data_IF_477328671435
#
_entry.id   IF_477328671435
#
_cell.length_a   1.000
_cell.length_b   1.000
_cell.length_c   1.000
_cell.angle_alpha   90.00
_cell.angle_beta   90.00
_cell.angle_gamma   90.00
#
_symmetry.space_group_name_H-M   'P 1'
#
loop_
_entity.id
_entity.type
_entity.pdbx_description
1 polymer ?
#
# COMPACT_ATOMS: atom_id res chain seq x y z
N UNK A 1 -14.51 -15.49 16.82
CA UNK A 1 -14.30 -15.27 15.15
C UNK A 1 -13.35 -16.30 14.55
N UNK A 2 -13.54 -16.19 13.57
CA UNK A 2 -12.49 -16.54 12.56
C UNK A 2 -11.67 -16.14 12.75
N UNK A 3 -10.43 -16.55 12.52
CA UNK A 3 -9.12 -15.63 12.55
C UNK A 3 -9.36 -14.65 13.70
N UNK A 4 -9.88 -14.48 14.26
CA UNK A 4 -9.75 -13.34 15.21
C UNK A 4 -10.19 -11.61 14.84
N UNK A 5 -10.86 -12.10 13.46
CA UNK A 5 -11.29 -10.66 12.77
C UNK A 5 -12.21 -10.26 12.93
N UNK A 6 -11.43 -8.73 12.71
CA UNK A 6 -12.38 -7.36 13.42
C UNK A 6 -12.63 -6.49 12.52
N UNK A 7 -13.18 -5.22 12.26
CA UNK A 7 -13.65 -4.52 11.44
C UNK A 7 -13.42 -3.41 12.85
N UNK A 8 -12.95 -1.81 12.46
CA UNK A 8 -12.84 -1.26 13.62
C UNK A 8 -12.75 0.39 12.88
N UNK A 9 -12.28 1.65 13.29
CA UNK A 9 -11.95 2.75 13.02
C UNK A 9 -11.98 3.45 14.12
N UNK A 10 -10.85 4.49 13.78
CA UNK A 10 -10.23 5.08 14.75
C UNK A 10 -10.76 7.00 14.61
N UNK A 11 -10.99 7.54 15.29
CA UNK A 11 -11.06 8.95 14.99
C UNK A 11 -9.56 10.01 14.92
N UNK A 12 -10.14 10.43 13.55
CA UNK A 12 -8.73 11.14 13.23
C UNK A 12 -9.25 12.11 12.95
N UNK A 13 -8.72 13.59 13.74
CA UNK A 13 -9.30 15.04 13.72
C UNK A 13 -10.98 15.07 13.72
N UNK A 14 -11.70 15.81 12.54
CA UNK A 14 -13.02 15.45 12.48
C UNK A 14 -14.28 14.56 11.81
N UNK A 15 -12.83 13.34 11.74
CA UNK A 15 -13.20 12.09 10.58
C UNK A 15 -12.75 10.56 10.96
N UNK A 16 -13.39 9.85 10.19
CA UNK A 16 -13.01 8.19 10.71
C UNK A 16 -11.98 7.83 10.07
N UNK A 17 -10.57 7.01 10.17
CA UNK A 17 -9.95 6.21 9.41
C UNK A 17 -10.52 4.71 9.85
N UNK A 18 -10.89 3.97 8.72
CA UNK A 18 -11.81 2.63 8.85
C UNK A 18 -10.04 1.46 8.65
N UNK A 19 -10.45 0.70 9.94
CA UNK A 19 -9.39 -0.56 9.77
C UNK A 19 -10.06 -2.17 9.63
N UNK A 20 -9.17 -3.16 9.44
CA UNK A 20 -9.35 -4.46 9.93
C UNK A 20 -8.45 -4.64 10.36
N UNK A 21 -8.56 -5.82 11.51
CA UNK A 21 -7.45 -6.71 12.15
C UNK A 21 -7.91 -8.03 12.28
N UNK A 22 -6.70 -8.82 12.17
CA UNK A 22 -6.86 -10.60 12.13
C UNK A 22 -5.39 -10.92 12.52
N UNK A 23 -5.67 -11.99 13.26
CA UNK A 23 -4.58 -12.75 13.89
C UNK A 23 -4.54 -12.67 15.51
N UNK A 24 -3.78 -13.20 16.21
CA UNK A 24 -3.77 -13.22 17.58
C UNK A 24 -2.21 -13.03 18.31
N UNK A 25 -1.06 -12.70 17.48
CA UNK A 25 0.31 -12.92 18.05
C UNK A 25 0.35 -11.33 18.51
N UNK A 26 1.72 -11.03 19.37
CA UNK A 26 1.90 -9.90 19.96
C UNK A 26 1.93 -9.05 19.48
N UNK A 27 2.88 -9.39 17.98
CA UNK A 27 3.45 -8.61 17.34
C UNK A 27 2.54 -7.93 16.45
N UNK A 28 3.38 -6.95 15.95
CA UNK A 28 2.05 -5.54 15.21
C UNK A 28 2.35 -5.49 13.78
N UNK A 29 1.78 -6.00 12.99
CA UNK A 29 2.11 -5.59 11.34
C UNK A 29 0.91 -4.69 10.96
N UNK A 30 1.58 -3.26 10.38
CA UNK A 30 0.57 -2.80 10.07
C UNK A 30 0.89 -2.45 8.53
N UNK A 31 -0.32 -2.65 7.56
CA UNK A 31 -0.34 -2.87 6.05
C UNK A 31 -1.27 -1.89 5.22
N UNK A 32 -0.32 -1.03 4.69
CA UNK A 32 -0.90 0.04 3.87
C UNK A 32 -1.26 -0.24 2.50
N UNK A 33 -2.70 -0.10 2.10
CA UNK A 33 -2.68 -0.65 0.72
C UNK A 33 -2.74 0.73 -0.29
N UNK A 34 -2.25 0.47 -1.77
CA UNK A 34 -1.89 0.97 -2.80
C UNK A 34 -3.37 2.43 -2.75
N UNK A 35 -3.00 2.84 -4.46
CA UNK A 35 -4.11 3.94 -4.43
C UNK A 35 -5.48 3.39 -4.78
N UNK A 36 -5.79 2.56 -4.89
CA UNK A 36 -7.11 1.32 -4.93
C UNK A 36 -7.67 1.45 -3.36
N UNK A 37 -7.61 2.27 -2.16
CA UNK A 37 -8.00 1.97 -0.80
C UNK A 37 -8.54 3.37 -0.92
N UNK A 38 -8.07 4.57 -1.97
CA UNK A 38 -9.19 6.03 -2.59
C UNK A 38 -10.73 5.50 -3.24
N UNK A 39 -10.37 4.03 -4.21
CA UNK A 39 -12.09 3.35 -4.39
C UNK A 39 -12.49 2.99 -3.55
N UNK A 40 -12.58 2.30 -2.72
CA UNK A 40 -12.68 1.02 -1.72
C UNK A 40 -12.64 0.72 -0.65
N UNK A 41 -12.12 1.84 0.58
CA UNK A 41 -11.66 1.07 2.20
C UNK A 41 -11.98 -0.12 2.28
N UNK A 42 -11.20 -0.92 3.59
CA UNK A 42 -11.09 -2.09 3.73
C UNK A 42 -11.85 -2.65 4.63
N UNK A 43 -13.16 -1.38 5.11
CA UNK A 43 -14.31 -2.05 5.38
C UNK A 43 -14.90 -2.94 5.24
N UNK A 44 -15.11 -4.03 5.80
CA UNK A 44 -16.50 -5.14 5.68
C UNK A 44 -15.53 -6.10 4.81
N UNK A 45 -14.40 -5.86 4.59
CA UNK A 45 -13.57 -7.14 4.00
C UNK A 45 -12.55 -7.95 5.09
N UNK A 46 -12.61 -7.97 5.75
CA UNK A 46 -11.73 -8.80 7.25
C UNK A 46 -11.43 -10.13 6.61
N UNK A 47 -12.37 -10.48 6.69
CA UNK A 47 -12.00 -12.38 5.84
C UNK A 47 -11.33 -12.33 4.34
N UNK A 48 -11.45 -11.92 3.60
CA UNK A 48 -10.42 -11.63 2.08
C UNK A 48 -9.32 -11.49 2.23
N UNK A 49 -9.02 -9.94 3.18
CA UNK A 49 -7.94 -9.41 3.43
C UNK A 49 -6.93 -9.78 4.16
N UNK A 50 -7.68 -10.83 4.89
CA UNK A 50 -6.85 -12.15 6.19
C UNK A 50 -6.22 -13.02 5.42
N UNK A 51 -6.78 -13.66 4.22
CA UNK A 51 -6.57 -14.49 4.11
C UNK A 51 -5.20 -14.90 3.56
N UNK A 52 -4.38 -14.13 2.53
CA UNK A 52 -3.28 -14.12 1.86
C UNK A 52 -2.23 -14.10 3.78
N UNK A 53 -2.32 -13.40 5.08
CA UNK A 53 -1.64 -13.23 6.30
C UNK A 53 -1.74 -14.54 6.99
N UNK A 54 -2.45 -15.58 6.72
CA UNK A 54 -2.71 -16.47 7.65
C UNK A 54 -1.37 -17.17 8.48
N UNK A 55 -0.10 -17.27 8.14
CA UNK A 55 1.03 -17.48 8.41
C UNK A 55 1.25 -16.69 9.48
N UNK A 56 0.99 -15.62 9.21
CA UNK A 56 1.38 -14.67 10.58
C UNK A 56 0.25 -14.68 11.74
N UNK A 57 -0.65 -15.31 11.31
CA UNK A 57 -2.08 -15.30 13.05
C UNK A 57 -0.91 -15.53 14.32
N UNK A 58 -0.47 -16.57 14.36
CA UNK A 58 0.38 -16.98 15.52
C UNK A 58 1.14 -16.23 16.57
N UNK A 59 1.55 -14.95 15.36
CA UNK A 59 3.02 -14.27 15.88
C UNK A 59 2.71 -12.58 15.82
N UNK A 60 1.55 -12.91 14.83
CA UNK A 60 1.11 -11.02 14.63
C UNK A 60 -0.32 -11.16 14.60
N UNK A 61 -0.50 -9.80 15.18
CA UNK A 61 -1.91 -9.30 14.60
C UNK A 61 -1.21 -8.43 14.13
N UNK A 62 -2.16 -8.55 12.66
CA UNK A 62 -2.01 -7.60 11.79
C UNK A 62 -3.14 -6.58 11.60
N UNK A 63 -3.06 -5.62 11.21
CA UNK A 63 -3.55 -4.23 10.89
C UNK A 63 -3.70 -3.72 9.39
N UNK A 64 -4.87 -3.62 9.08
CA UNK A 64 -4.58 -3.30 7.49
C UNK A 64 -5.78 -1.34 7.83
N UNK A 65 -4.66 -0.53 7.51
CA UNK A 65 -5.63 0.38 7.44
C UNK A 65 -5.87 1.22 6.22
N UNK A 66 -7.41 1.54 6.18
CA UNK A 66 -7.45 2.65 4.93
C UNK A 66 -6.77 4.14 5.15
N UNK A 67 -7.02 5.51 4.55
CA UNK A 67 -7.05 6.58 4.20
C UNK A 67 -8.35 6.87 4.98
N UNK A 68 -7.93 8.19 5.78
CA UNK A 68 -8.98 8.66 6.43
C UNK A 68 -10.77 8.93 5.53
N UNK A 69 -11.52 8.96 5.81
CA UNK A 69 -12.63 9.23 5.05
C UNK A 69 -13.00 10.54 4.42
N UNK A 70 -12.37 11.27 5.34
CA UNK A 70 -12.89 12.76 4.65
C UNK A 70 -11.18 13.35 4.58
N UNK A 71 -11.07 14.18 3.38
CA UNK A 71 -9.24 14.31 3.22
C UNK A 71 -9.82 15.94 2.44
N UNK A 72 -8.85 17.15 2.99
CA UNK A 72 -9.35 18.16 2.19
C UNK A 72 -8.31 18.19 0.75
N UNK A 73 -8.50 19.29 0.15
CA UNK A 73 -8.12 19.34 -1.27
C UNK A 73 -6.53 19.60 -0.93
N UNK A 74 -5.54 19.24 -2.13
CA UNK A 74 -4.16 19.24 -0.94
C UNK A 74 -3.44 18.75 -0.34
N UNK A 75 -4.30 17.39 0.09
CA UNK A 75 -3.48 16.82 1.16
C UNK A 75 -2.96 15.28 1.01
N UNK A 76 -1.59 15.91 1.48
CA UNK A 76 -0.21 15.50 1.22
C UNK A 76 0.13 13.55 1.76
N UNK A 77 0.78 12.93 0.98
CA UNK A 77 1.20 11.45 1.51
C UNK A 77 1.40 11.79 2.99
N UNK A 78 2.62 13.03 3.54
CA UNK A 78 3.00 13.34 4.61
C UNK A 78 2.38 13.73 5.62
N UNK A 79 0.91 14.54 4.76
CA UNK A 79 -0.32 14.42 6.26
C UNK A 79 -0.79 12.75 6.20
N UNK A 80 -1.10 11.87 5.16
CA UNK A 80 -1.37 10.65 5.75
C UNK A 80 -0.17 9.90 6.18
N UNK A 81 0.92 9.98 6.68
CA UNK A 81 1.63 9.79 7.35
C UNK A 81 1.33 10.03 9.13
N UNK A 82 1.04 11.00 9.60
CA UNK A 82 0.75 11.52 10.42
C UNK A 82 -0.42 11.10 10.83
N UNK A 83 -1.38 10.84 10.09
CA UNK A 83 -3.03 10.54 10.00
C UNK A 83 -2.70 8.67 10.75
N UNK A 84 -1.40 7.62 10.37
CA UNK A 84 -1.38 7.04 10.63
C UNK A 84 -0.26 7.00 11.63
N UNK A 85 0.61 7.58 12.21
CA UNK A 85 1.01 7.76 13.51
C UNK A 85 0.29 8.36 14.53
N UNK A 86 -1.03 9.01 14.51
CA UNK A 86 -2.36 9.12 14.99
C UNK A 86 -3.10 7.98 15.88
N UNK A 87 -3.32 7.12 14.49
CA UNK A 87 -4.03 5.41 14.58
C UNK A 87 -3.64 5.16 15.68
N UNK A 88 -2.11 5.08 15.37
CA UNK A 88 -1.13 3.80 16.29
C UNK A 88 -1.22 4.02 17.43
N UNK A 89 -1.10 5.75 17.79
CA UNK A 89 -1.05 5.84 19.40
C UNK A 89 -2.54 6.03 20.20
N UNK A 90 -3.75 6.22 19.49
CA UNK A 90 -4.58 6.00 19.63
C UNK A 90 -4.89 4.58 19.90
N UNK A 91 -4.62 2.97 18.99
CA UNK A 91 -4.97 2.02 19.73
C UNK A 91 -3.47 1.39 20.55
N UNK A 92 -2.92 2.62 21.03
CA UNK A 92 -1.95 2.07 22.34
C UNK A 92 -0.64 1.02 21.74
N UNK A 93 -0.26 1.35 19.86
CA UNK A 93 0.79 0.52 19.25
C UNK A 93 1.78 1.26 19.34
N UNK A 94 3.13 1.28 19.80
CA UNK A 94 4.27 1.94 20.49
C UNK A 94 5.18 1.90 19.40
N UNK A 95 5.14 0.17 19.13
CA UNK A 95 5.88 -0.36 17.83
C UNK A 95 5.11 -1.04 17.08
N UNK A 96 5.78 -0.69 15.74
CA UNK A 96 5.64 -2.23 14.78
C UNK A 96 6.13 -2.21 13.21
N UNK A 97 6.03 -3.61 12.82
CA UNK A 97 6.36 -3.69 11.43
C UNK A 97 5.22 -3.10 10.54
N UNK A 98 5.61 -2.62 9.19
CA UNK A 98 4.87 -1.62 8.03
C UNK A 98 4.84 -2.46 6.88
N UNK A 99 4.07 -3.01 6.50
CA UNK A 99 4.00 -3.04 4.83
C UNK A 99 3.73 -2.04 3.92
N UNK A 100 4.44 -1.01 3.52
CA UNK A 100 3.38 -0.57 2.49
C UNK A 100 3.36 -1.09 1.31
N UNK A 101 2.69 -1.19 0.20
CA UNK A 101 1.99 -1.23 -1.15
C UNK A 101 1.89 0.02 -1.99
N UNK A 102 2.89 0.22 -2.99
CA UNK A 102 2.24 1.45 -3.84
C UNK A 102 2.02 2.52 -3.09
N UNK A 103 1.48 2.72 -3.46
CA UNK A 103 1.06 4.68 -2.35
C UNK A 103 0.96 4.44 -0.94
N UNK A 104 0.46 3.31 -0.28
CA UNK A 104 0.82 2.93 0.77
C UNK A 104 2.34 2.68 1.53
N UNK A 105 3.31 2.49 0.55
CA UNK A 105 5.17 2.43 0.50
C UNK A 105 5.34 3.86 0.53
N UNK A 106 4.60 4.71 0.02
CA UNK A 106 5.19 5.99 0.06
C UNK A 106 4.72 6.52 1.23
N UNK A 107 3.75 6.15 1.79
CA UNK A 107 3.18 7.02 3.33
C UNK A 107 4.07 5.97 4.23
N UNK A 108 4.41 4.64 3.81
CA UNK A 108 5.32 4.10 5.01
C UNK A 108 6.53 4.70 4.95
N UNK A 109 6.93 5.31 4.35
CA UNK A 109 8.24 6.30 3.90
C UNK A 109 8.14 7.39 4.96
N UNK A 110 7.09 7.93 5.09
CA UNK A 110 7.02 9.67 5.87
C UNK A 110 6.89 8.93 7.25
N UNK A 111 5.99 7.83 7.47
CA UNK A 111 5.59 7.54 8.49
C UNK A 111 7.09 6.63 9.56
N UNK A 112 8.21 5.98 8.34
CA UNK A 112 8.92 5.34 9.06
C UNK A 112 10.39 7.13 9.34
N UNK A 113 10.37 8.04 8.53
CA UNK A 113 11.09 9.00 8.91
C UNK A 113 10.70 9.91 9.54
N UNK A 114 9.23 10.69 9.82
CA UNK A 114 8.86 11.28 11.09
C UNK A 114 8.59 10.63 12.30
N UNK A 115 8.61 9.18 12.24
CA UNK A 115 8.00 8.75 13.43
C UNK A 115 8.86 7.58 13.72
N UNK A 116 10.50 7.38 13.80
CA UNK A 116 11.39 6.36 13.67
C UNK A 116 11.12 5.10 14.92
N UNK A 117 10.57 6.15 15.92
CA UNK A 117 10.32 5.71 17.18
C UNK A 117 9.17 4.51 17.52
N UNK A 118 8.23 4.58 16.58
CA UNK A 118 7.31 3.71 16.00
C UNK A 118 7.74 2.30 15.46
N UNK A 119 9.17 2.08 15.17
CA UNK A 119 9.04 1.07 13.42
C UNK A 119 9.98 0.24 14.06
N UNK A 120 9.35 -1.28 14.36
CA UNK A 120 10.44 -2.50 14.50
C UNK A 120 11.27 -2.68 12.98
N UNK A 121 10.30 -2.51 12.00
CA UNK A 121 10.72 -3.17 10.48
C UNK A 121 10.11 -2.70 9.14
N UNK A 122 10.62 -2.20 8.63
CA UNK A 122 9.56 -1.49 6.90
C UNK A 122 9.94 -2.31 5.80
N UNK A 123 8.53 -2.96 4.98
CA UNK A 123 8.35 -3.50 3.72
C UNK A 123 8.12 -2.34 3.13
N UNK A 124 8.67 -2.06 1.74
CA UNK A 124 8.55 -1.33 0.58
C UNK A 124 8.04 -2.34 -0.72
N UNK A 125 7.15 -2.35 -0.89
CA UNK A 125 6.41 -3.18 -2.07
C UNK A 125 5.99 -2.54 -3.40
N UNK A 126 6.90 -2.74 -4.82
CA UNK A 126 5.87 -1.91 -5.44
C UNK A 126 6.31 -0.20 -5.41
N UNK A 127 6.60 0.30 -5.14
CA UNK A 127 7.07 1.58 -4.38
C UNK A 127 8.16 2.62 -5.23
N UNK A 128 7.50 3.73 -4.71
CA UNK A 128 8.93 4.91 -5.43
C UNK A 128 9.15 5.86 -4.04
N UNK A 129 10.28 6.51 -4.20
CA UNK A 129 10.54 7.73 -3.51
C UNK A 129 10.07 8.70 -3.50
N UNK A 130 9.43 8.82 -5.21
CA UNK A 130 9.06 10.24 -6.18
C UNK A 130 8.53 9.55 -6.97
N UNK A 131 7.60 10.62 -7.85
CA UNK A 131 7.66 10.56 -8.99
C UNK A 131 8.21 10.04 -10.27
N UNK A 132 8.22 9.41 -10.90
CA UNK A 132 9.05 9.17 -12.61
C UNK A 132 8.24 10.28 -13.71
N UNK A 133 8.96 9.70 -15.12
CA UNK A 133 8.11 10.17 -16.24
C UNK A 133 6.50 8.99 -16.06
N UNK A 134 7.36 8.25 -15.65
CA UNK A 134 6.14 6.63 -15.72
C UNK A 134 5.02 6.92 -15.31
N UNK A 135 5.21 6.87 -13.72
CA UNK A 135 4.12 6.77 -12.79
C UNK A 135 3.09 8.52 -12.95
N UNK A 136 3.85 9.26 -13.35
CA UNK A 136 3.25 10.90 -13.46
C UNK A 136 2.15 10.67 -14.93
N UNK A 137 2.28 9.94 -15.95
CA UNK A 137 1.84 9.69 -16.65
C UNK A 137 0.38 8.86 -16.62
N UNK A 138 1.03 7.57 -15.78
CA UNK A 138 -0.16 6.95 -15.36
C UNK A 138 -1.19 7.27 -14.75
N UNK A 139 -0.62 8.05 -13.43
CA UNK A 139 -1.87 8.59 -12.36
C UNK A 139 -2.60 9.56 -12.98
N UNK A 140 -1.86 10.95 -13.84
CA UNK A 140 -2.50 11.72 -14.49
C UNK A 140 -3.62 11.15 -15.19
N UNK A 141 -3.59 9.97 -15.97
CA UNK A 141 -4.27 9.16 -16.97
C UNK A 141 -5.44 8.54 -16.18
N UNK A 142 -5.20 8.06 -14.77
CA UNK A 142 -6.07 7.89 -14.17
C UNK A 142 -7.34 8.71 -13.51
N UNK A 143 -6.41 9.67 -12.75
CA UNK A 143 -6.61 11.35 -12.34
C UNK A 143 -8.02 11.31 -13.35
N UNK A 144 -7.85 11.42 -15.04
CA UNK A 144 -9.00 11.71 -16.29
C UNK A 144 -9.75 10.96 -16.58
N UNK A 145 -9.54 9.37 -16.23
CA UNK A 145 -10.76 8.49 -15.88
C UNK A 145 -12.08 8.64 -15.04
N UNK A 146 -10.99 9.17 -13.35
CA UNK A 146 -11.95 9.05 -12.53
C UNK A 146 -13.03 10.55 -12.28
N UNK A 147 -12.64 11.91 -13.37
CA UNK A 147 -12.72 13.02 -13.04
C UNK A 147 -14.07 12.42 -14.01
N UNK A 148 -13.77 11.53 -15.17
CA UNK A 148 -15.09 11.30 -16.58
C UNK A 148 -15.84 10.35 -15.85
N UNK A 149 -15.79 9.93 -14.79
CA UNK A 149 -16.23 8.96 -14.08
C UNK A 149 -16.50 7.18 -14.71
N UNK A 150 -15.09 7.53 -15.49
CA UNK A 150 -15.12 6.04 -16.56
C UNK A 150 -14.23 5.16 -15.93
N UNK A 151 -15.33 4.64 -14.59
CA UNK A 151 -14.65 3.30 -13.91
C UNK A 151 -14.45 2.04 -14.54
N UNK A 152 -14.85 1.90 -15.76
CA UNK A 152 -14.25 0.55 -16.29
C UNK A 152 -12.86 0.90 -17.65
N UNK A 153 -12.88 2.26 -17.50
CA UNK A 153 -11.13 2.54 -18.07
C UNK A 153 -10.31 3.04 -17.53
N UNK A 154 -10.73 2.94 -15.92
CA UNK A 154 -9.70 3.15 -14.89
C UNK A 154 -9.39 1.33 -14.52
N UNK A 155 -10.43 0.92 -14.11
CA UNK A 155 -9.74 -0.90 -13.91
C UNK A 155 -9.24 -1.73 -14.80
N UNK A 156 -9.60 -1.48 -16.24
CA UNK A 156 -8.72 -1.80 -17.37
C UNK A 156 -7.34 -1.67 -17.27
N UNK A 157 -6.92 -0.37 -17.24
CA UNK A 157 -5.86 0.63 -17.81
C UNK A 157 -4.71 0.05 -16.51
N UNK A 158 -5.53 0.02 -15.27
CA UNK A 158 -4.81 -0.62 -14.30
C UNK A 158 -4.39 -1.88 -13.75
N UNK A 159 -4.96 -2.69 -14.35
CA UNK A 159 -5.09 -4.39 -14.97
C UNK A 159 -3.85 -4.64 -15.73
N UNK A 160 -3.60 -3.73 -16.96
CA UNK A 160 -2.96 -4.13 -18.28
C UNK A 160 -1.89 -3.56 -17.70
N UNK A 161 -1.58 -2.95 -16.92
CA UNK A 161 0.00 -2.65 -16.35
C UNK A 161 0.67 -2.79 -15.06
N UNK A 162 -0.77 -3.71 -14.81
CA UNK A 162 0.12 -4.17 -13.09
C UNK A 162 0.34 -5.30 -13.07
N UNK A 163 -0.24 -6.62 -14.03
CA UNK A 163 -0.05 -7.82 -13.92
C UNK A 163 0.42 -8.14 -14.95
N UNK A 164 1.42 -10.47 -15.02
CA UNK A 164 1.86 -10.08 -16.11
C UNK A 164 1.22 -10.60 -17.34
N UNK A 165 1.64 -10.72 -18.19
CA UNK A 165 1.04 -11.27 -19.61
C UNK A 165 0.09 -12.68 -19.39
N UNK A 166 0.74 -13.67 -17.98
CA UNK A 166 -0.28 -14.72 -18.09
C UNK A 166 -1.32 -14.35 -17.20
N UNK A 167 -1.47 -13.77 -16.39
CA UNK A 167 -2.57 -13.04 -15.25
C UNK A 167 -3.64 -12.52 -16.40
N UNK A 168 -2.52 -11.15 -16.66
CA UNK A 168 -3.75 -10.66 -18.07
C UNK A 168 -4.84 -11.84 -19.04
N UNK A 169 -4.40 -12.58 -19.24
CA UNK A 169 -4.49 -13.63 -20.05
C UNK A 169 -5.84 -14.01 -19.77
N UNK A 170 -6.43 -14.34 -18.32
CA UNK A 170 -7.52 -14.89 -17.82
C UNK A 170 -8.29 -13.96 -16.95
N UNK A 171 -7.60 -12.67 -16.42
CA UNK A 171 -8.06 -11.01 -16.22
C UNK A 171 -9.08 -10.50 -17.45
N UNK A 172 -8.64 -10.50 -18.62
CA UNK A 172 -9.35 -9.80 -19.42
C UNK A 172 -10.66 -10.43 -19.99
N UNK A 173 -11.18 -11.79 -19.43
CA UNK A 173 -12.42 -12.45 -19.51
C UNK A 173 -13.25 -11.89 -18.63
N UNK A 174 -13.17 -11.03 -17.97
CA UNK A 174 -13.77 -10.31 -16.46
C UNK A 174 -13.94 -8.89 -17.01
N UNK A 175 -13.17 -8.66 -18.41
CA UNK A 175 -13.40 -6.71 -18.86
C UNK A 175 -14.81 -6.37 -18.91
N UNK A 176 -15.98 -7.43 -19.82
CA UNK A 176 -17.34 -6.99 -20.08
C UNK A 176 -17.69 -6.29 -18.50
N UNK A 177 -17.30 -7.10 -16.85
CA UNK A 177 -18.11 -6.59 -15.78
C UNK A 177 -17.21 -5.78 -14.86
N UNK A 178 -15.92 -5.82 -15.08
CA UNK A 178 -15.27 -5.12 -14.68
C UNK A 178 -15.13 -3.47 -13.94
N UNK A 179 -16.43 -2.98 -15.19
CA UNK A 179 -16.95 -1.26 -14.81
C UNK A 179 -17.83 -1.37 -13.62
N UNK A 180 -18.42 -2.54 -12.85
CA UNK A 180 -19.40 -2.63 -12.07
C UNK A 180 -18.87 -3.32 -10.53
N UNK A 181 -17.38 -3.92 -10.69
CA UNK A 181 -16.67 -4.34 -10.04
C UNK A 181 -16.26 -2.51 -8.89
N UNK A 182 -16.26 -2.59 -7.67
CA UNK A 182 -15.65 -1.80 -7.08
C UNK A 182 -16.11 -0.57 -7.18
N UNK A 183 -17.21 -0.29 -8.14
CA UNK A 183 -16.79 1.66 -8.40
C UNK A 183 -17.89 1.95 -7.36
N UNK A 184 -17.30 3.39 -6.86
CA UNK A 184 -17.32 4.23 -5.51
C UNK A 184 -18.47 5.16 -5.87
N UNK A 185 -19.30 5.54 -4.95
CA UNK A 185 -20.13 6.54 -5.33
C UNK A 185 -19.58 7.82 -5.53
N UNK A 186 -18.38 8.20 -4.65
CA UNK A 186 -17.71 9.44 -5.48
C UNK A 186 -15.97 8.95 -5.68
N UNK A 187 -15.40 9.68 -6.19
CA UNK A 187 -14.14 9.60 -6.48
C UNK A 187 -13.19 10.86 -6.34
N UNK A 188 -13.77 11.44 -5.12
CA UNK A 188 -12.68 12.51 -4.00
C UNK A 188 -11.80 11.58 -3.83
N UNK A 189 -11.91 10.68 -3.02
CA UNK A 189 -10.88 10.07 -1.74
C UNK A 189 -9.97 9.65 -3.13
N UNK A 190 -10.14 9.01 -4.11
CA UNK A 190 -9.28 8.35 -4.73
C UNK A 190 -8.77 9.76 -5.86
N UNK A 191 -9.30 10.60 -6.20
CA UNK A 191 -8.85 12.18 -6.99
C UNK A 191 -7.64 12.48 -5.65
N UNK A 192 -8.04 12.84 -4.38
CA UNK A 192 -7.03 13.45 -3.49
C UNK A 192 -5.74 12.67 -3.33
N UNK A 193 -5.83 11.15 -3.15
CA UNK A 193 -5.00 10.19 -3.09
C UNK A 193 -3.71 10.65 -4.25
N UNK A 194 -4.17 10.27 -5.67
CA UNK A 194 -3.74 10.17 -7.01
C UNK A 194 -3.11 11.79 -6.87
N UNK A 195 -3.61 12.83 -6.88
CA UNK A 195 -3.25 14.14 -6.33
C UNK A 195 -1.55 14.32 -5.73
N UNK A 196 -1.99 13.54 -4.68
CA UNK A 196 -1.41 13.19 -3.12
C UNK A 196 0.48 12.53 -3.97
N UNK A 197 0.29 11.57 -4.46
CA UNK A 197 0.95 11.05 -5.48
C UNK A 197 2.08 11.90 -5.94
N UNK A 198 1.17 12.63 -6.73
CA UNK A 198 1.77 13.43 -8.11
C UNK A 198 2.94 14.97 -7.08
N UNK A 199 2.56 14.90 -6.12
CA UNK A 199 3.55 16.07 -5.10
C UNK A 199 4.02 15.46 -3.87
N UNK A 200 4.60 14.11 -4.39
CA UNK A 200 5.26 13.12 -3.46
C UNK A 200 6.82 13.30 -3.35
N UNK A 201 7.47 13.31 -3.05
CA UNK A 201 9.10 13.28 -3.01
C UNK A 201 9.58 13.37 -1.39
N UNK A 202 10.36 12.04 -1.11
CA UNK A 202 11.29 11.63 -0.20
C UNK A 202 12.61 11.49 -0.59
N UNK A 203 13.18 11.70 -1.64
CA UNK A 203 14.13 11.34 -1.91
C UNK A 203 15.42 12.08 -1.32
N UNK A 204 15.46 12.95 -0.62
CA UNK A 204 16.50 13.51 0.29
C UNK A 204 16.37 13.07 1.25
N UNK A 205 14.74 12.87 2.02
CA UNK A 205 15.25 12.27 3.49
C UNK A 205 15.26 11.17 3.62
N UNK A 206 15.40 10.17 2.71
CA UNK A 206 15.07 8.21 2.98
C UNK A 206 16.32 7.73 3.63
N UNK A 207 17.78 8.65 3.90
CA UNK A 207 18.63 8.28 4.99
C UNK A 207 18.30 8.64 6.24
N UNK A 208 17.04 9.19 6.71
CA UNK A 208 16.44 9.26 7.83
C UNK A 208 15.63 7.62 8.57
N UNK A 209 15.44 6.78 7.41
CA UNK A 209 14.79 5.21 7.54
C UNK A 209 16.06 4.72 8.30
N UNK A 210 15.76 4.38 9.77
CA UNK A 210 16.84 3.68 10.26
C UNK A 210 16.51 1.99 10.29
N UNK A 211 15.05 1.86 10.43
CA UNK A 211 14.98 1.07 11.01
C UNK A 211 14.84 -0.70 9.13
N UNK A 212 15.56 -1.78 9.82
CA UNK A 212 15.84 -2.91 8.96
C UNK A 212 14.91 -2.63 8.12
N UNK A 213 15.07 -2.61 6.48
CA UNK A 213 13.98 -2.31 5.30
C UNK A 213 13.91 -3.71 4.56
N UNK A 214 13.10 -4.12 3.84
CA UNK A 214 13.14 -4.96 2.72
C UNK A 214 12.48 -4.14 1.62
N UNK A 215 13.08 -4.30 0.44
CA UNK A 215 12.17 -3.56 -0.57
C UNK A 215 11.71 -4.86 -1.62
N UNK A 216 10.41 -4.93 -2.21
CA UNK A 216 10.26 -5.80 -2.98
C UNK A 216 9.31 -5.36 -4.10
N UNK A 217 9.78 -5.64 -5.44
CA UNK A 217 9.82 -4.60 -6.71
C UNK A 217 9.35 -6.21 -8.08
N UNK A 218 8.68 -5.70 -8.78
CA UNK A 218 8.39 -6.41 -10.13
C UNK A 218 9.50 -6.13 -10.96
N UNK A 219 10.26 -6.66 -11.72
CA UNK A 219 11.13 -6.47 -12.55
C UNK A 219 10.39 -5.38 -14.10
N UNK A 220 8.75 -5.97 -14.09
CA UNK A 220 8.71 -5.52 -15.43
C UNK A 220 7.10 -4.39 -14.91
N UNK A 221 7.57 -3.70 -13.87
CA UNK A 221 6.95 -2.41 -13.36
C UNK A 221 6.65 -1.53 -14.47
N UNK A 222 5.26 -1.25 -15.01
CA UNK A 222 4.70 -0.42 -15.91
C UNK A 222 4.16 0.60 -15.17
N UNK A 223 3.96 1.00 -13.92
CA UNK A 223 3.71 2.02 -13.24
C UNK A 223 4.68 2.91 -12.47
N UNK A 224 5.60 2.12 -11.68
CA UNK A 224 6.77 2.91 -10.81
C UNK A 224 8.12 2.75 -11.26
N UNK A 225 7.76 1.46 -12.11
CA UNK A 225 9.58 0.99 -12.69
C UNK A 225 10.58 0.22 -11.56
N UNK A 226 11.16 -0.60 -12.22
CA UNK A 226 12.15 -1.51 -11.15
C UNK A 226 13.11 -0.32 -10.56
N UNK A 227 13.86 0.69 -11.70
CA UNK A 227 14.78 1.36 -11.10
C UNK A 227 14.21 2.49 -9.60
N UNK A 228 12.60 2.44 -9.65
CA UNK A 228 12.56 3.35 -8.49
C UNK A 228 12.75 2.72 -7.19
N UNK A 229 12.74 1.07 -7.20
CA UNK A 229 13.00 0.42 -6.44
C UNK A 229 14.55 -0.20 -6.18
N UNK A 230 15.02 0.16 -7.05
CA UNK A 230 16.87 0.38 -7.01
C UNK A 230 17.51 2.09 -6.47
N UNK A 231 16.35 3.05 -7.13
CA UNK A 231 16.79 4.30 -6.08
C UNK A 231 16.56 3.88 -4.48
N UNK A 232 15.44 3.60 -4.32
CA UNK A 232 15.28 3.09 -2.68
C UNK A 232 16.26 2.04 -2.20
N UNK A 233 16.17 1.22 -2.39
CA UNK A 233 17.80 0.74 -1.68
C UNK A 233 19.37 1.34 -1.84
N UNK A 234 19.73 2.40 -2.94
CA UNK A 234 20.69 3.08 -3.10
C UNK A 234 20.79 3.89 -1.47
N UNK A 235 19.27 4.58 -1.15
CA UNK A 235 19.42 5.79 -0.25
C UNK A 235 19.13 5.01 1.13
N UNK A 236 18.44 3.66 1.15
CA UNK A 236 18.33 3.23 2.61
C UNK A 236 19.37 2.47 2.76
N UNK A 237 20.01 3.20 4.22
CA UNK A 237 21.14 2.03 4.18
C UNK A 237 21.24 0.79 5.18
N UNK A 238 21.51 -0.40 4.36
CA UNK A 238 21.28 -1.79 4.94
C UNK A 238 19.98 -2.34 4.57
N UNK A 239 18.89 -1.56 3.72
CA UNK A 239 18.07 -2.35 3.45
C UNK A 239 18.37 -3.33 2.52
N UNK A 240 17.49 -4.01 2.48
CA UNK A 240 17.25 -5.48 0.89
C UNK A 240 16.40 -4.98 0.20
N UNK A 241 17.02 -5.62 -1.24
CA UNK A 241 16.16 -5.67 -2.64
C UNK A 241 15.66 -7.27 -2.99
N UNK A 242 14.29 -7.22 -3.05
CA UNK A 242 14.04 -8.58 -3.74
C UNK A 242 13.46 -8.12 -5.09
N UNK A 243 14.11 -7.95 -6.44
CA UNK A 243 13.19 -8.44 -7.46
C UNK A 243 12.70 -9.35 -8.35
N UNK A 244 10.94 -9.50 -8.45
CA UNK A 244 10.49 -10.85 -8.96
C UNK A 244 10.93 -10.70 -10.65
N UNK A 245 11.19 -11.62 -11.25
CA UNK A 245 11.69 -11.84 -12.49
C UNK A 245 10.15 -12.29 -13.04
N UNK A 246 9.97 -11.40 -14.09
CA UNK A 246 8.83 -11.84 -15.15
C UNK A 246 7.55 -10.76 -14.52
N UNK A 247 7.39 -10.36 -12.96
CA UNK A 247 6.25 -9.46 -12.75
C UNK A 247 6.07 -8.20 -12.46
N UNK A 248 4.84 -7.86 -12.58
CA UNK A 248 4.98 -6.97 -12.63
C UNK A 248 4.27 -5.42 -11.38
N UNK A 249 3.89 -4.82 -11.43
CA UNK A 249 3.32 -3.99 -10.49
C UNK A 249 2.65 -4.42 -9.21
N UNK A 250 1.76 -5.27 -9.85
CA UNK A 250 1.14 -6.58 -8.64
C UNK A 250 1.60 -7.55 -8.68
N UNK A 251 3.00 -7.90 -8.40
CA UNK A 251 4.01 -8.27 -7.58
C UNK A 251 3.59 -9.29 -6.26
N UNK A 252 2.82 -8.54 -5.66
CA UNK A 252 2.79 -8.91 -4.48
C UNK A 252 1.11 -9.65 -4.29
N UNK A 253 0.77 -9.76 -5.55
CA UNK A 253 -0.91 -10.74 -5.42
C UNK A 253 -0.54 -11.97 -6.41
N UNK A 254 0.62 -11.40 -7.21
CA UNK A 254 1.15 -12.79 -8.20
C UNK A 254 2.34 -13.97 -7.78
N UNK A 255 3.16 -13.32 -6.77
CA UNK A 255 4.01 -14.01 -6.40
C UNK A 255 3.89 -15.17 -5.49
N UNK A 256 3.80 -16.32 -5.49
CA UNK A 256 3.32 -17.38 -4.34
C UNK A 256 3.98 -17.39 -3.12
N UNK A 257 5.06 -16.91 -3.72
CA UNK A 257 6.07 -16.88 -1.83
C UNK A 257 5.92 -15.33 -1.51
N UNK A 258 5.36 -14.26 -1.83
CA UNK A 258 5.59 -12.99 -1.52
C UNK A 258 5.50 -12.64 0.38
N UNK A 259 4.16 -13.26 0.46
CA UNK A 259 4.00 -12.95 2.47
C UNK A 259 4.86 -14.23 2.68
N UNK A 260 5.48 -15.30 2.32
CA UNK A 260 6.76 -15.95 3.07
C UNK A 260 7.64 -15.50 3.11
N UNK A 261 7.97 -14.61 2.15
CA UNK A 261 9.35 -13.72 2.23
C UNK A 261 9.37 -12.60 2.88
N UNK A 262 8.06 -11.74 3.12
CA UNK A 262 7.95 -11.04 3.86
C UNK A 262 7.73 -11.49 5.52
N UNK A 263 7.61 -12.90 5.89
CA UNK A 263 7.38 -13.48 7.07
C UNK A 263 8.77 -14.15 7.53
N UNK A 264 9.61 -14.41 6.65
CA UNK A 264 11.01 -14.62 7.00
C UNK A 264 11.85 -13.64 6.95
N UNK A 265 11.69 -12.63 6.40
CA UNK A 265 12.36 -10.90 7.05
C UNK A 265 12.01 -10.65 8.13
N UNK A 266 10.94 -10.56 8.44
CA UNK A 266 10.19 -10.19 9.98
C UNK A 266 10.61 -10.93 11.35
N UNK A 267 10.98 -12.13 10.77
CA UNK A 267 11.31 -13.48 12.25
C UNK A 267 13.19 -13.57 12.03
N UNK A 268 13.47 -12.20 11.76
CA UNK A 268 15.27 -12.03 11.45
C UNK A 268 15.36 -11.28 12.92
N UNK A 269 16.29 -11.79 13.63
CA UNK A 269 17.03 -10.80 15.01
C UNK A 269 16.67 -9.60 14.19
#
# INVERSE_FOLDING_TARGET
MLWNAKNGSVPIDSTEMSYVSFGHGEKKLIVLPGLSDGLMTVRGKTLLLAAPFRQFFEKYTVYMFSRKDSMPEGYSIRDMAEDQAKALQYLGISETSVLGVSEGGMVAQYLAILHPELMDKLILAVTAPCPNELSEERVKKWISFAEAGDHKALMIDTAENSYSPATLKKYRQTYPFIGAVGKPKSYDRFLINARAILGFDASDELGGIHCPTLIIAGENDKIVGVQASYALHNRILGSELYVYPGLGHAAYEEAKDFYLRIFSFLERP
#
